data_IF_725292420232
#
_entry.id   IF_725292420232
#
_cell.length_a   1.000
_cell.length_b   1.000
_cell.length_c   1.000
_cell.angle_alpha   90.00
_cell.angle_beta   90.00
_cell.angle_gamma   90.00
#
_symmetry.space_group_name_H-M   'P 1'
#
loop_
_entity.id
_entity.type
_entity.pdbx_description
1 polymer ?
#
# COMPACT_ATOMS: atom_id res chain seq x y z
N UNK A 1 16.93 -5.15 17.97
CA UNK A 1 16.20 -6.09 16.98
C UNK A 1 15.01 -5.70 16.55
N UNK A 2 14.29 -5.55 15.08
CA UNK A 2 13.14 -5.41 14.71
C UNK A 2 12.41 -6.37 14.68
N UNK A 3 11.49 -6.66 15.44
CA UNK A 3 10.47 -7.62 15.32
C UNK A 3 9.61 -7.63 13.91
N UNK A 4 9.58 -9.01 13.33
CA UNK A 4 8.84 -8.84 11.80
C UNK A 4 7.62 -8.09 12.15
N UNK A 5 6.52 -8.38 13.20
CA UNK A 5 5.72 -8.12 13.80
C UNK A 5 5.34 -6.46 14.05
N UNK A 6 6.59 -5.75 14.00
CA UNK A 6 6.70 -4.88 14.18
C UNK A 6 5.88 -3.74 12.90
N UNK A 7 6.14 -4.14 11.84
CA UNK A 7 5.54 -3.81 10.81
C UNK A 7 3.79 -3.75 10.29
N UNK A 8 3.84 -5.17 10.96
CA UNK A 8 1.44 -5.72 11.20
C UNK A 8 1.26 -5.03 11.92
N UNK A 9 1.98 -4.76 13.49
CA UNK A 9 1.27 -4.30 14.29
C UNK A 9 0.89 -2.61 14.87
N UNK A 10 2.15 -2.35 13.36
CA UNK A 10 1.96 -0.66 13.28
C UNK A 10 0.48 -0.38 11.94
N UNK A 11 0.74 -0.91 11.03
CA UNK A 11 0.03 -0.74 10.22
C UNK A 11 -1.45 -1.97 10.32
N UNK A 12 -1.32 -2.70 11.54
CA UNK A 12 -2.45 -3.67 12.24
C UNK A 12 -4.10 -3.27 11.43
N UNK A 13 -4.52 -3.67 10.75
CA UNK A 13 -6.01 -2.98 9.20
C UNK A 13 -6.15 -4.44 8.75
N UNK A 14 -7.35 -4.82 9.40
CA UNK A 14 -7.79 -6.39 8.64
C UNK A 14 -8.16 -5.96 7.18
N UNK A 15 -7.72 -6.19 6.58
CA UNK A 15 -8.00 -5.97 4.61
C UNK A 15 -9.54 -6.10 4.45
N UNK A 16 -9.96 -6.73 5.02
CA UNK A 16 -11.61 -6.92 5.09
C UNK A 16 -12.25 -5.08 5.46
N UNK A 17 -12.00 -4.89 7.11
CA UNK A 17 -12.13 -3.74 7.03
C UNK A 17 -11.64 -2.39 6.17
N UNK A 18 -10.56 -2.81 5.80
CA UNK A 18 -10.13 -1.40 5.00
C UNK A 18 -11.26 -1.51 3.49
N UNK A 19 -12.03 -2.71 2.83
CA UNK A 19 -12.28 -2.64 1.75
C UNK A 19 -13.67 -2.16 1.92
N UNK A 20 -14.37 -2.78 3.64
CA UNK A 20 -15.69 -1.65 4.00
C UNK A 20 -15.42 -0.45 4.38
N UNK A 21 -14.48 -0.28 4.73
CA UNK A 21 -14.83 1.59 5.24
C UNK A 21 -14.13 2.03 3.35
N UNK A 22 -13.10 1.71 2.80
CA UNK A 22 -13.20 2.46 1.57
C UNK A 22 -14.58 2.61 0.83
N UNK A 23 -15.02 1.59 0.71
CA UNK A 23 -16.17 1.80 0.36
C UNK A 23 -17.33 2.71 0.75
N UNK A 24 -17.52 2.68 2.17
CA UNK A 24 -18.16 3.38 2.92
C UNK A 24 -17.58 5.08 2.95
N UNK A 25 -16.61 5.21 2.60
CA UNK A 25 -15.80 6.15 2.63
C UNK A 25 -15.68 7.18 0.97
N UNK A 26 -16.19 5.94 0.00
CA UNK A 26 -16.12 6.55 -1.17
C UNK A 26 -14.75 6.63 -1.60
N UNK A 27 -13.45 5.91 -1.08
CA UNK A 27 -11.82 5.84 -1.04
C UNK A 27 -11.12 6.83 -0.36
N UNK A 28 -11.67 7.35 0.52
CA UNK A 28 -10.60 8.59 1.15
C UNK A 28 -9.91 8.21 2.23
N UNK A 29 -10.84 6.68 2.49
CA UNK A 29 -9.89 5.78 3.89
C UNK A 29 -8.79 5.26 2.72
N UNK A 30 -9.04 4.98 1.71
CA UNK A 30 -7.75 4.12 0.92
C UNK A 30 -6.70 5.39 0.79
N UNK A 31 -6.87 6.42 0.56
CA UNK A 31 -6.52 8.14 0.54
C UNK A 31 -5.22 7.95 1.93
N UNK A 32 -5.86 7.95 3.16
CA UNK A 32 -5.22 8.07 4.46
C UNK A 32 -4.72 6.74 4.77
N UNK A 33 -4.92 5.52 4.67
CA UNK A 33 -4.12 4.31 4.63
C UNK A 33 -3.05 4.32 3.95
N UNK A 34 -3.19 5.14 2.36
CA UNK A 34 -1.33 4.91 1.51
C UNK A 34 -1.02 6.25 2.16
N UNK A 35 -0.92 7.28 2.44
CA UNK A 35 -0.06 8.09 3.77
C UNK A 35 0.14 7.98 4.94
N UNK A 36 -0.99 7.04 5.79
CA UNK A 36 0.21 6.61 6.72
C UNK A 36 0.92 5.24 6.12
N UNK A 37 0.73 4.59 5.91
CA UNK A 37 1.42 3.24 5.55
C UNK A 37 3.05 3.83 4.75
N UNK A 38 2.88 5.02 3.94
CA UNK A 38 3.65 5.66 3.43
C UNK A 38 5.06 5.74 4.60
N UNK A 39 4.34 6.73 5.52
CA UNK A 39 5.36 7.15 6.31
C UNK A 39 6.00 5.63 7.34
N UNK A 40 4.52 4.73 7.48
CA UNK A 40 5.36 3.38 8.45
C UNK A 40 6.78 3.25 7.45
N UNK A 41 6.40 2.52 6.28
CA UNK A 41 7.14 1.63 5.60
C UNK A 41 8.43 2.62 5.17
N UNK A 42 8.84 3.62 5.14
CA UNK A 42 9.70 4.80 4.65
C UNK A 42 10.10 4.85 6.50
N UNK A 43 9.90 4.65 7.37
CA UNK A 43 10.68 4.85 8.98
C UNK A 43 11.24 3.48 8.97
N UNK A 44 10.82 1.96 9.03
CA UNK A 44 11.01 0.47 9.08
C UNK A 44 11.84 0.50 7.99
N UNK A 45 11.55 0.46 6.56
CA UNK A 45 12.78 0.26 5.44
C UNK A 45 13.99 1.35 5.55
N UNK A 46 14.28 2.18 6.07
CA UNK A 46 15.08 3.46 5.66
C UNK A 46 15.07 3.68 4.19
N UNK A 47 13.89 3.38 3.35
CA UNK A 47 14.18 4.21 1.83
C UNK A 47 12.71 4.46 1.99
N UNK A 48 12.79 5.87 1.41
CA UNK A 48 11.82 6.32 0.76
C UNK A 48 10.99 5.88 -0.35
N UNK A 49 9.80 5.13 0.10
CA UNK A 49 8.68 4.77 -0.60
C UNK A 49 8.39 5.33 -1.92
N UNK A 50 7.65 6.54 -1.44
CA UNK A 50 7.62 7.80 -2.11
C UNK A 50 7.76 8.95 -1.64
N UNK A 51 8.47 10.08 -2.57
CA UNK A 51 8.38 11.71 -1.71
C UNK A 51 6.85 12.66 -1.75
N UNK A 52 6.65 13.06 -0.27
CA UNK A 52 5.88 14.04 0.16
C UNK A 52 5.31 14.28 -1.05
N UNK A 53 5.90 15.15 -1.96
CA UNK A 53 5.20 16.07 -3.03
C UNK A 53 4.61 15.28 -4.37
N UNK A 54 5.03 14.03 -4.09
CA UNK A 54 3.82 12.61 -5.01
C UNK A 54 2.77 12.87 -4.02
N UNK A 55 2.21 12.45 -2.71
CA UNK A 55 1.24 12.13 -1.85
C UNK A 55 0.35 13.52 -2.61
N UNK A 56 0.82 14.74 -2.61
CA UNK A 56 0.72 16.06 -2.35
C UNK A 56 -0.18 16.67 -3.46
N UNK A 57 0.17 15.65 -4.62
CA UNK A 57 -0.43 15.65 -6.14
C UNK A 57 -1.58 14.68 -6.11
N UNK A 58 -0.98 13.69 -5.52
CA UNK A 58 -2.14 12.33 -5.47
C UNK A 58 -3.74 12.99 -4.71
N UNK A 59 -3.01 13.92 -3.32
CA UNK A 59 -4.49 14.56 -2.76
C UNK A 59 -5.15 15.45 -3.99
N UNK A 60 -4.58 16.17 -4.70
CA UNK A 60 -4.84 17.30 -5.65
C UNK A 60 -5.30 16.53 -6.84
N UNK A 61 -5.19 15.77 -7.39
CA UNK A 61 -5.73 14.64 -8.21
C UNK A 61 -7.06 14.20 -7.60
N UNK A 62 -7.14 13.38 -6.62
CA UNK A 62 -8.33 12.83 -5.99
C UNK A 62 -9.36 13.89 -5.84
N UNK A 63 -9.01 15.27 -4.86
CA UNK A 63 -9.39 16.16 -4.47
C UNK A 63 -10.29 16.99 -5.50
N UNK A 64 -9.47 17.78 -6.44
CA UNK A 64 -9.94 18.51 -7.57
C UNK A 64 -10.53 17.49 -8.70
N UNK A 65 -10.58 16.18 -8.53
CA UNK A 65 -11.27 15.33 -9.78
C UNK A 65 -12.65 14.79 -8.52
N UNK A 66 -12.64 14.60 -7.38
CA UNK A 66 -13.87 14.71 -6.67
C UNK A 66 -14.69 15.80 -6.98
N UNK A 67 -14.02 17.20 -6.58
CA UNK A 67 -14.91 18.36 -6.36
C UNK A 67 -15.48 18.68 -7.87
N UNK A 68 -14.69 18.25 -9.60
CA UNK A 68 -15.14 18.91 -10.49
C UNK A 68 -16.00 17.78 -10.97
N UNK A 69 -15.75 16.99 -10.33
CA UNK A 69 -17.31 15.55 -10.89
C UNK A 69 -18.75 15.89 -10.16
N UNK A 70 -19.28 15.83 -11.42
CA UNK A 70 -20.73 16.35 -11.47
C UNK A 70 -21.26 17.55 -11.53
N UNK A 71 -20.41 18.95 -12.50
CA UNK A 71 -20.62 19.76 -13.03
C UNK A 71 -21.25 19.61 -13.79
N UNK A 72 -22.34 20.48 -14.49
CA UNK A 72 -22.75 20.92 -15.30
C UNK A 72 -22.42 20.95 -17.09
N UNK A 73 -20.75 21.34 -16.53
CA UNK A 73 -19.79 21.61 -17.80
C UNK A 73 -19.47 20.32 -18.40
N UNK A 74 -19.69 20.18 -19.43
CA UNK A 74 -18.89 18.57 -20.09
C UNK A 74 -17.10 18.84 -20.15
N UNK A 75 -16.52 20.00 -19.84
CA UNK A 75 -15.22 20.59 -20.25
C UNK A 75 -14.33 19.86 -18.51
N UNK A 76 -15.31 20.52 -18.05
CA UNK A 76 -15.24 20.13 -16.03
C UNK A 76 -15.26 19.08 -15.75
N UNK A 77 -16.65 18.22 -16.39
CA UNK A 77 -16.29 16.44 -15.84
C UNK A 77 -15.33 16.15 -16.80
N UNK A 78 -15.13 16.33 -18.25
CA UNK A 78 -13.93 15.70 -18.81
C UNK A 78 -12.70 15.60 -17.97
N UNK A 79 -11.98 17.03 -17.42
CA UNK A 79 -10.83 17.49 -16.29
C UNK A 79 -10.98 16.55 -15.13
N UNK A 80 -12.18 16.41 -14.40
CA UNK A 80 -12.67 15.52 -13.28
C UNK A 80 -12.19 13.99 -13.64
N UNK A 81 -13.04 13.57 -14.35
CA UNK A 81 -12.22 11.69 -15.19
C UNK A 81 -10.79 12.09 -15.56
N UNK A 82 -10.05 12.87 -16.16
CA UNK A 82 -8.60 12.70 -16.24
C UNK A 82 -8.17 12.90 -15.16
N UNK A 83 -8.38 13.78 -14.07
CA UNK A 83 -7.79 13.93 -12.94
C UNK A 83 -7.73 12.64 -11.78
N UNK A 84 -9.38 11.98 -11.92
CA UNK A 84 -9.85 10.51 -11.03
C UNK A 84 -9.01 9.71 -11.90
N UNK A 85 -8.44 9.22 -12.61
CA UNK A 85 -7.66 8.50 -13.80
C UNK A 85 -6.22 8.79 -13.56
N UNK A 86 -6.05 9.84 -13.56
CA UNK A 86 -4.62 10.48 -12.90
C UNK A 86 -3.85 9.92 -11.48
N UNK A 87 -5.18 9.99 -10.80
CA UNK A 87 -4.94 9.38 -9.27
C UNK A 87 -4.73 7.97 -9.09
N UNK A 88 -5.53 7.15 -9.60
CA UNK A 88 -5.65 5.72 -9.97
C UNK A 88 -4.57 5.32 -10.23
N UNK A 89 -3.73 5.48 -11.43
CA UNK A 89 -2.80 5.36 -11.82
C UNK A 89 -1.50 5.87 -10.64
N UNK A 90 -1.82 6.54 -10.13
CA UNK A 90 -0.54 6.79 -8.62
C UNK A 90 -0.94 5.93 -7.57
N UNK A 91 -1.69 5.48 -7.37
CA UNK A 91 -2.01 4.55 -6.88
C UNK A 91 -1.52 3.17 -7.15
N UNK A 92 -1.36 2.88 -8.16
CA UNK A 92 -1.01 1.67 -9.31
C UNK A 92 0.91 1.62 -8.84
N UNK A 93 1.07 2.98 -8.96
CA UNK A 93 2.48 3.48 -8.94
C UNK A 93 2.92 3.00 -7.92
N UNK A 94 2.21 3.95 -6.90
CA UNK A 94 2.57 3.47 -5.10
C UNK A 94 2.63 2.09 -4.70
N UNK A 95 1.11 1.25 -5.23
CA UNK A 95 1.89 -0.16 -4.56
C UNK A 95 2.53 -0.61 -5.07
N UNK A 96 3.65 -0.51 -7.01
CA UNK A 96 4.77 -1.35 -7.31
C UNK A 96 5.75 -0.60 -6.25
N UNK A 97 5.87 0.77 -5.80
CA UNK A 97 7.20 0.95 -5.21
C UNK A 97 6.70 0.42 -4.06
N UNK A 98 5.77 0.14 -3.10
CA UNK A 98 5.84 -0.49 -1.67
C UNK A 98 5.76 -1.75 -1.67
N UNK A 99 5.54 -2.72 -2.95
CA UNK A 99 6.38 -4.05 -2.91
C UNK A 99 7.65 -3.65 -3.25
N UNK A 100 8.27 -2.92 -4.05
CA UNK A 100 9.77 -3.35 -4.27
C UNK A 100 10.15 -2.61 -2.52
N UNK A 101 9.72 -1.91 -1.89
CA UNK A 101 10.54 -1.63 0.11
C UNK A 101 10.05 -2.77 0.67
N UNK A 102 9.60 -3.11 0.59
CA UNK A 102 9.14 -4.29 1.15
C UNK A 102 9.33 -5.76 0.88
N UNK A 103 9.79 -5.57 -0.39
CA UNK A 103 10.32 -7.15 -0.45
C UNK A 103 11.87 -6.93 -0.17
N UNK A 104 12.86 -5.82 -0.49
CA UNK A 104 14.01 -5.07 0.03
C UNK A 104 14.22 -5.31 1.50
N UNK A 105 13.05 -4.66 2.20
CA UNK A 105 12.90 -4.96 3.73
C UNK A 105 13.20 -6.53 4.21
N UNK A 106 12.03 -7.46 3.56
CA UNK A 106 12.28 -9.12 3.90
C UNK A 106 13.51 -9.37 3.26
N UNK A 107 13.88 -9.01 2.51
CA UNK A 107 15.43 -10.36 2.08
C UNK A 107 16.34 -9.46 2.89
N UNK A 108 16.32 -7.59 3.11
CA UNK A 108 18.00 -7.19 4.22
C UNK A 108 18.00 -7.52 5.48
N UNK A 109 16.68 -7.34 6.06
CA UNK A 109 16.22 -7.60 7.66
C UNK A 109 16.63 -9.08 8.10
N UNK A 110 14.98 -9.56 7.58
CA UNK A 110 14.57 -11.15 7.61
C UNK A 110 15.52 -12.49 6.92
N UNK A 111 15.61 -11.72 5.83
CA UNK A 111 16.85 -12.68 4.97
C UNK A 111 15.76 -13.96 4.17
N UNK A 112 14.50 -13.45 4.08
CA UNK A 112 13.17 -13.99 3.37
C UNK A 112 12.87 -13.67 1.68
N UNK A 113 12.63 -14.26 1.06
CA UNK A 113 12.38 -14.06 -0.20
C UNK A 113 11.10 -13.83 -0.13
N UNK A 114 10.78 -12.53 -0.12
CA UNK A 114 8.95 -11.86 -0.25
C UNK A 114 8.66 -11.83 -1.55
N UNK A 115 8.61 -13.05 -2.29
CA UNK A 115 7.96 -13.12 -3.87
C UNK A 115 6.45 -12.33 -3.99
N UNK A 116 6.72 -11.19 -4.10
CA UNK A 116 5.00 -10.37 -4.28
C UNK A 116 4.99 -10.89 -6.12
N UNK A 117 3.46 -11.30 -6.16
CA UNK A 117 3.17 -10.91 -8.03
C UNK A 117 2.51 -9.48 -8.39
N UNK A 118 3.57 -9.26 -8.98
CA UNK A 118 2.80 -7.76 -10.07
C UNK A 118 1.35 -8.08 -10.59
N UNK A 119 1.33 -9.10 -11.02
CA UNK A 119 -0.36 -9.35 -11.56
C UNK A 119 -1.40 -8.48 -10.23
N UNK A 120 -1.26 -9.22 -9.22
CA UNK A 120 -1.61 -8.84 -7.65
C UNK A 120 -1.80 -7.37 -7.31
N UNK A 121 -0.52 -6.98 -7.33
CA UNK A 121 0.04 -5.51 -7.55
C UNK A 121 -0.77 -4.91 -8.49
N UNK A 122 -0.87 -5.09 -9.54
CA UNK A 122 -1.44 -4.00 -10.93
C UNK A 122 -3.16 -3.93 -10.03
N UNK A 123 -4.24 -5.15 -9.99
CA UNK A 123 -4.92 -5.22 -9.90
C UNK A 123 -5.93 -4.91 -8.99
N UNK A 124 -5.40 -5.15 -7.68
CA UNK A 124 -5.54 -4.82 -6.41
C UNK A 124 -4.85 -3.66 -5.57
N UNK A 125 -3.64 -3.50 -6.04
CA UNK A 125 -3.12 -2.35 -5.60
C UNK A 125 -2.86 -2.31 -4.16
N UNK A 126 -3.22 -1.39 -3.53
CA UNK A 126 -3.09 -0.72 -2.19
C UNK A 126 -3.73 -2.52 -1.02
N UNK A 127 -4.45 -2.92 -1.61
CA UNK A 127 -5.44 -4.25 -1.09
C UNK A 127 -4.57 -5.01 -0.79
N UNK A 128 -3.59 -5.25 -1.60
CA UNK A 128 -3.12 -6.44 -2.17
C UNK A 128 -1.05 -6.13 -0.98
N UNK A 129 -0.75 -4.55 -1.27
CA UNK A 129 0.08 -4.47 -0.28
C UNK A 129 -0.21 -4.34 1.23
N UNK A 130 -1.32 -4.20 1.78
CA UNK A 130 -2.30 -4.34 3.24
C UNK A 130 -1.89 -5.79 3.27
N UNK A 131 -2.78 -6.92 2.51
CA UNK A 131 -2.84 -8.04 2.52
C UNK A 131 -1.04 -8.43 2.85
N UNK A 132 -0.42 -8.53 1.95
CA UNK A 132 1.11 -9.09 1.75
C UNK A 132 1.92 -8.41 3.51
N UNK A 133 1.40 -7.43 3.90
CA UNK A 133 2.09 -7.06 5.03
C UNK A 133 1.39 -7.27 6.01
N UNK A 134 0.06 -7.98 6.50
CA UNK A 134 -0.96 -8.82 7.48
C UNK A 134 -0.10 -10.24 7.14
N UNK A 135 0.38 -10.97 6.08
CA UNK A 135 0.99 -12.09 5.61
C UNK A 135 2.38 -11.73 6.15
N UNK A 136 2.88 -11.31 6.41
CA UNK A 136 5.07 -11.19 6.42
C UNK A 136 5.01 -12.01 7.39
N UNK A 137 4.46 -11.78 8.56
CA UNK A 137 4.86 -13.06 9.87
C UNK A 137 5.06 -14.28 9.57
N UNK A 138 3.45 -14.80 8.64
CA UNK A 138 3.43 -15.99 8.49
C UNK A 138 4.24 -16.12 7.38
N UNK A 139 4.53 -16.00 6.47
CA UNK A 139 5.37 -16.26 5.24
C UNK A 139 6.86 -16.43 5.74
N UNK A 140 7.27 -15.56 7.01
CA UNK A 140 8.43 -16.03 7.79
C UNK A 140 8.48 -17.44 8.59
N UNK A 141 7.35 -17.66 9.25
CA UNK A 141 7.02 -19.12 9.53
C UNK A 141 7.38 -20.03 9.02
N UNK A 142 6.66 -20.33 7.79
CA UNK A 142 6.99 -21.04 6.77
C UNK A 142 8.31 -21.06 5.83
N UNK A 143 9.10 -20.22 5.87
CA UNK A 143 10.23 -19.82 5.17
C UNK A 143 11.22 -20.67 6.74
N UNK A 144 10.80 -20.50 7.71
CA UNK A 144 11.79 -21.06 9.00
C UNK A 144 11.66 -22.44 8.88
N UNK A 145 10.59 -22.74 8.45
CA UNK A 145 10.09 -24.72 8.69
C UNK A 145 10.97 -25.12 7.31
N UNK A 146 10.30 -24.84 6.37
CA UNK A 146 11.21 -24.95 5.25
C UNK A 146 12.78 -25.39 5.33
N UNK A 147 13.54 -24.50 6.11
CA UNK A 147 14.86 -23.92 6.23
C UNK A 147 15.16 -24.94 7.26
N UNK A 148 14.11 -25.39 7.58
CA UNK A 148 14.64 -26.53 9.03
C UNK A 148 15.13 -25.90 10.39
N UNK A 149 14.53 -24.78 10.45
CA UNK A 149 15.14 -23.67 11.38
C UNK A 149 13.61 -24.30 12.39
N UNK A 150 13.63 -25.51 13.02
CA UNK A 150 12.57 -25.41 13.82
C UNK A 150 12.50 -25.07 15.56
N UNK A 151 12.20 -23.70 15.92
CA UNK A 151 12.66 -22.91 17.04
C UNK A 151 12.13 -24.03 18.02
N UNK A 152 13.44 -24.22 19.00
CA UNK A 152 13.42 -24.97 19.75
C UNK A 152 12.84 -24.12 20.98
N UNK A 153 12.35 -25.17 21.56
CA UNK A 153 10.67 -24.86 22.04
C UNK A 153 11.22 -23.61 23.35
#
# INVERSE_FOLDING_TARGET
MSTINELKDKIDTKTLNMVLLSAATAGLYLFLWVYRSNLILSETTKNRVVDNTYIIWLAVCLGMGGALSGMDSVLLNAIAMILLLASNVMYIVWAFKAKNALSEYALSEHKIDLRMNAFYTFFLNIFYINYCVNDLPEEQRKQNILRGQTQQA
#
